data_IF_419668242517
#
_entry.id   IF_419668242517
#
_cell.length_a   1.000
_cell.length_b   1.000
_cell.length_c   1.000
_cell.angle_alpha   90.00
_cell.angle_beta   90.00
_cell.angle_gamma   90.00
#
_symmetry.space_group_name_H-M   'P 1'
#
loop_
_entity.id
_entity.type
_entity.pdbx_description
1 polymer ?
#
# COMPACT_ATOMS: atom_id res chain seq x y z
N UNK A 1 1.44 -5.21 -14.16
CA UNK A 1 1.21 -5.70 -12.55
C UNK A 1 -0.39 -6.45 -12.76
N UNK A 2 -0.91 -7.68 -12.50
CA UNK A 2 -2.13 -7.83 -12.09
C UNK A 2 -2.11 -7.44 -10.41
N UNK A 3 -3.37 -7.34 -10.05
CA UNK A 3 -3.47 -7.31 -9.07
C UNK A 3 -3.38 -8.20 -8.15
N UNK A 4 -3.10 -8.14 -6.68
CA UNK A 4 -2.27 -8.75 -5.29
C UNK A 4 -3.36 -10.54 -6.02
N UNK A 5 -2.42 -11.65 -5.71
CA UNK A 5 -3.48 -12.80 -6.12
C UNK A 5 -4.73 -12.98 -5.93
N UNK A 6 -5.13 -13.48 -6.75
CA UNK A 6 -6.95 -14.45 -6.71
C UNK A 6 -7.02 -15.59 -6.23
N UNK A 7 -6.27 -16.27 -5.10
CA UNK A 7 -6.60 -17.21 -4.01
C UNK A 7 -7.57 -16.75 -3.03
N UNK A 8 -8.57 -17.99 -2.92
CA UNK A 8 -9.32 -17.32 -1.58
C UNK A 8 -8.32 -16.78 -0.08
N UNK A 9 -8.43 -16.06 0.60
CA UNK A 9 -7.66 -16.23 1.94
C UNK A 9 -6.84 -17.14 2.38
N UNK A 10 -8.18 -18.02 2.75
CA UNK A 10 -7.35 -19.39 3.40
C UNK A 10 -6.95 -19.74 2.85
N UNK A 11 -7.06 -20.00 1.65
CA UNK A 11 -6.12 -21.01 0.99
C UNK A 11 -4.98 -20.62 0.58
N UNK A 12 -4.73 -19.08 0.27
CA UNK A 12 -3.45 -18.56 0.33
C UNK A 12 -2.31 -18.23 1.77
N UNK A 13 -3.32 -18.03 2.73
CA UNK A 13 -2.68 -18.34 3.99
C UNK A 13 -2.68 -19.84 4.45
N UNK A 14 -3.21 -20.87 4.08
CA UNK A 14 -2.88 -21.95 4.00
C UNK A 14 -0.94 -22.80 3.35
N UNK A 15 -0.43 -21.55 2.48
CA UNK A 15 1.04 -21.88 1.70
C UNK A 15 1.70 -21.27 2.52
N UNK A 16 1.24 -20.26 3.74
CA UNK A 16 2.60 -19.94 4.56
C UNK A 16 2.83 -20.58 5.48
N UNK A 17 4.09 -20.81 6.33
CA UNK A 17 4.47 -21.18 7.31
C UNK A 17 3.57 -21.42 8.51
N UNK A 18 3.26 -22.23 9.64
CA UNK A 18 2.32 -21.99 10.44
C UNK A 18 2.70 -20.79 11.26
N UNK A 19 1.72 -20.43 11.95
CA UNK A 19 1.50 -19.28 13.15
C UNK A 19 2.65 -17.96 12.14
N UNK A 20 2.41 -18.01 10.78
CA UNK A 20 2.38 -16.66 10.37
C UNK A 20 2.00 -15.28 10.82
N UNK A 21 2.53 -14.34 11.20
CA UNK A 21 1.85 -13.17 11.56
C UNK A 21 1.55 -12.56 10.13
N UNK A 22 0.30 -11.34 10.58
CA UNK A 22 -0.05 -10.90 8.94
C UNK A 22 -0.33 -9.26 10.04
N UNK A 23 -0.16 -8.22 8.74
CA UNK A 23 -1.00 -7.37 9.02
C UNK A 23 -2.03 -6.97 7.77
N UNK A 24 -3.48 -6.39 8.55
CA UNK A 24 -4.38 -5.97 7.40
C UNK A 24 -4.19 -4.71 7.44
N UNK A 25 -4.52 -3.89 6.35
CA UNK A 25 -4.15 -2.38 5.29
C UNK A 25 -5.17 -1.85 5.13
N UNK A 26 -5.80 -0.92 4.79
CA UNK A 26 -7.10 -0.98 3.39
C UNK A 26 -6.17 -0.59 2.34
N UNK A 27 -7.37 -1.38 1.46
CA UNK A 27 -6.72 -1.74 0.00
C UNK A 27 -7.35 0.24 -0.88
N UNK A 28 -6.48 1.01 -0.80
CA UNK A 28 -6.73 2.42 -0.85
C UNK A 28 -6.98 2.47 -2.89
N UNK A 29 -8.42 3.08 -3.34
CA UNK A 29 -8.36 3.06 -4.90
C UNK A 29 -7.60 4.04 -5.20
N UNK A 30 -6.63 4.23 -5.94
CA UNK A 30 -5.60 5.35 -6.41
C UNK A 30 -4.66 4.94 -7.83
N UNK A 31 -3.64 5.39 -7.43
CA UNK A 31 -2.31 4.64 -8.94
C UNK A 31 -1.35 4.34 -7.98
N UNK A 32 -0.67 3.37 -7.54
CA UNK A 32 0.66 3.27 -7.07
C UNK A 32 1.51 3.88 -7.87
N UNK A 33 2.56 4.52 -6.78
CA UNK A 33 3.70 4.96 -7.72
C UNK A 33 4.93 4.57 -6.62
N UNK A 34 6.14 4.44 -7.17
CA UNK A 34 7.08 4.53 -6.64
C UNK A 34 7.75 6.21 -6.34
N UNK A 35 8.80 6.60 -4.93
CA UNK A 35 9.22 7.90 -4.86
C UNK A 35 11.08 7.04 -4.64
N UNK A 36 11.71 7.24 -4.72
CA UNK A 36 13.16 7.62 -4.66
C UNK A 36 13.80 8.33 -4.17
N UNK A 37 14.28 8.78 -2.75
CA UNK A 37 15.20 9.37 -2.38
C UNK A 37 16.74 9.18 -2.46
N UNK A 38 17.20 9.87 -2.39
CA UNK A 38 19.37 9.90 -2.28
C UNK A 38 20.12 11.02 -1.18
N UNK A 39 20.05 10.70 -0.81
CA UNK A 39 20.97 11.10 0.46
C UNK A 39 19.56 12.27 1.24
N UNK A 40 18.51 11.90 1.61
CA UNK A 40 16.87 12.66 2.19
C UNK A 40 16.62 13.04 1.20
N UNK A 41 16.90 13.29 -0.24
CA UNK A 41 16.12 14.37 -1.04
C UNK A 41 15.33 13.54 -2.37
N UNK A 42 14.18 13.83 -2.55
CA UNK A 42 13.47 13.25 -3.51
C UNK A 42 14.36 13.34 -4.66
N UNK A 43 14.34 12.37 -5.61
CA UNK A 43 14.93 12.61 -6.81
C UNK A 43 13.63 11.99 -8.19
N UNK A 44 13.43 10.64 -7.81
CA UNK A 44 12.36 10.53 -8.55
C UNK A 44 11.35 9.89 -8.28
N UNK A 45 10.07 9.65 -8.96
CA UNK A 45 8.88 9.54 -9.18
C UNK A 45 8.33 8.59 -10.05
N UNK A 46 8.05 7.41 -10.37
CA UNK A 46 7.44 6.75 -11.29
C UNK A 46 6.34 5.51 -11.19
N UNK A 47 5.91 5.67 -11.67
CA UNK A 47 4.14 4.87 -12.10
C UNK A 47 5.05 2.96 -12.16
N UNK A 48 3.70 2.47 -12.01
CA UNK A 48 4.14 0.76 -12.39
C UNK A 48 4.48 0.46 -13.26
N UNK A 49 4.33 0.98 -14.59
CA UNK A 49 4.59 1.12 -15.52
C UNK A 49 6.39 1.65 -16.27
N UNK A 50 7.19 1.88 -15.22
CA UNK A 50 8.62 2.70 -15.19
C UNK A 50 7.89 3.88 -15.97
N UNK A 51 7.07 4.47 -15.78
CA UNK A 51 7.07 5.75 -16.66
C UNK A 51 7.34 6.94 -15.66
N UNK A 52 8.04 7.95 -15.85
CA UNK A 52 8.62 8.99 -14.80
C UNK A 52 7.48 9.91 -14.37
N UNK A 53 6.79 10.23 -13.61
CA UNK A 53 6.27 10.99 -12.79
C UNK A 53 6.49 12.23 -11.46
N UNK A 54 8.03 12.32 -11.62
CA UNK A 54 8.62 13.21 -10.57
C UNK A 54 8.13 14.36 -10.56
N UNK A 55 7.69 15.18 -11.90
CA UNK A 55 7.39 16.65 -11.51
C UNK A 55 5.96 16.32 -11.16
N UNK A 56 5.09 15.61 -11.87
CA UNK A 56 3.76 15.72 -10.91
C UNK A 56 3.52 15.35 -9.75
N UNK A 57 4.27 14.41 -8.80
CA UNK A 57 4.48 13.80 -7.70
C UNK A 57 5.06 14.79 -6.67
N UNK A 58 6.19 16.00 -6.99
CA UNK A 58 6.54 17.04 -6.35
C UNK A 58 5.29 17.77 -5.95
N UNK A 59 4.05 18.13 -6.72
CA UNK A 59 3.04 18.65 -6.39
C UNK A 59 1.86 18.69 -5.68
N UNK A 60 2.39 17.14 -5.02
CA UNK A 60 1.65 16.39 -3.67
C UNK A 60 1.87 17.08 -2.50
N UNK A 61 1.09 18.07 -2.13
CA UNK A 61 1.45 18.80 -0.34
C UNK A 61 2.01 17.78 0.58
N UNK A 62 1.78 16.68 0.57
CA UNK A 62 1.82 15.23 1.93
C UNK A 62 3.13 14.95 1.22
N UNK A 63 3.29 14.85 -0.24
CA UNK A 63 4.89 13.71 -0.20
C UNK A 63 5.79 14.23 0.10
N UNK A 64 7.02 14.60 1.40
CA UNK A 64 7.86 15.36 1.65
C UNK A 64 8.93 14.68 0.04
N UNK A 65 9.30 16.22 0.36
CA UNK A 65 10.37 16.74 -0.68
C UNK A 65 11.63 16.21 -0.25
N UNK A 66 11.65 15.94 1.05
CA UNK A 66 12.97 15.37 1.78
C UNK A 66 13.10 14.67 3.18
N UNK A 67 13.27 13.63 3.42
CA UNK A 67 13.53 12.84 4.28
C UNK A 67 14.44 12.80 5.61
N UNK A 68 14.70 12.26 6.96
CA UNK A 68 15.97 11.90 7.33
C UNK A 68 16.23 10.33 7.23
N UNK A 69 16.77 10.69 5.65
CA UNK A 69 17.53 9.18 5.25
C UNK A 69 18.61 9.11 4.92
N UNK A 70 19.63 8.55 5.05
CA UNK A 70 21.20 8.27 4.33
C UNK A 70 21.02 7.47 3.34
N UNK A 71 21.82 7.40 1.97
CA UNK A 71 21.72 6.75 0.92
C UNK A 71 20.44 6.52 0.09
N UNK A 72 20.28 5.34 -0.64
CA UNK A 72 18.65 5.12 -1.45
C UNK A 72 18.12 4.58 -0.26
N UNK A 73 16.92 4.82 -0.86
CA UNK A 73 15.42 4.93 -0.37
C UNK A 73 14.42 4.98 -0.86
N UNK A 74 13.74 3.83 -1.30
CA UNK A 74 12.41 3.49 -2.27
C UNK A 74 11.46 3.51 -1.68
N UNK A 75 10.35 4.19 -1.44
CA UNK A 75 9.33 4.19 -1.10
C UNK A 75 8.31 4.03 -1.92
N UNK A 76 6.92 2.57 -1.76
CA UNK A 76 6.03 2.92 -2.50
C UNK A 76 4.53 3.16 -2.03
N UNK A 77 3.80 4.03 -2.24
CA UNK A 77 2.35 4.52 -2.05
C UNK A 77 1.44 4.35 -2.80
N UNK A 78 0.33 4.87 -2.46
CA UNK A 78 -1.06 5.25 -3.02
C UNK A 78 -0.90 6.81 -3.63
N UNK A 79 -0.78 6.76 -4.68
CA UNK A 79 -1.74 8.48 -4.90
C UNK A 79 -2.75 8.27 -5.38
N UNK A 80 -3.99 9.19 -4.36
CA UNK A 80 -5.30 8.89 -4.30
C UNK A 80 -6.50 10.87 -3.99
N UNK A 81 -7.27 10.52 -4.13
CA UNK A 81 -8.08 11.65 -4.10
C UNK A 81 -8.40 11.41 -2.96
N UNK A 82 -8.29 12.52 -2.05
CA UNK A 82 -8.67 12.65 -0.68
C UNK A 82 -10.30 12.80 -0.75
N UNK A 83 -11.32 12.78 0.00
CA UNK A 83 -12.45 13.02 0.14
C UNK A 83 -13.67 12.30 -1.15
N UNK A 84 -13.63 11.29 -1.91
CA UNK A 84 -13.89 10.66 -2.49
C UNK A 84 -13.95 9.60 -2.67
N UNK A 85 -15.23 9.19 -3.36
CA UNK A 85 -15.25 7.44 -3.18
C UNK A 85 -14.14 7.38 -3.95
N UNK A 86 -13.85 5.74 -3.93
CA UNK A 86 -13.20 4.81 -4.23
C UNK A 86 -12.92 5.31 -6.36
N UNK A 87 -13.78 5.02 -7.12
CA UNK A 87 -13.67 5.13 -8.39
C UNK A 87 -13.29 6.80 -8.78
N UNK A 88 -14.02 8.03 -8.18
CA UNK A 88 -13.31 9.25 -8.43
C UNK A 88 -11.88 9.46 -7.89
N UNK A 89 -11.86 8.78 -6.60
CA UNK A 89 -10.10 8.80 -6.25
C UNK A 89 -8.89 8.28 -7.32
N UNK A 90 -9.55 7.12 -8.02
CA UNK A 90 -8.64 6.42 -8.73
C UNK A 90 -8.30 7.54 -10.12
N UNK A 91 -9.28 7.73 -10.45
CA UNK A 91 -9.81 8.96 -11.70
C UNK A 91 -9.18 9.92 -11.82
N UNK A 92 -9.21 10.70 -10.13
CA UNK A 92 -8.53 11.80 -10.15
C UNK A 92 -7.10 11.93 -10.16
N UNK A 93 -6.54 10.70 -9.38
CA UNK A 93 -5.16 10.10 -9.19
C UNK A 93 -4.28 10.26 -10.66
N UNK A 94 -5.36 9.48 -11.52
CA UNK A 94 -5.08 8.86 -12.71
C UNK A 94 -4.85 10.22 -13.86
N UNK A 95 -5.74 10.95 -13.90
CA UNK A 95 -5.97 12.31 -14.32
C UNK A 95 -4.97 13.21 -14.01
N UNK A 96 -4.35 13.33 -12.76
CA UNK A 96 -3.02 14.29 -11.92
C UNK A 96 -1.77 13.90 -13.13
N UNK A 97 -1.32 12.66 -13.05
CA UNK A 97 -0.47 12.32 -13.65
C UNK A 97 -0.43 12.39 -15.32
N UNK A 98 -1.44 12.61 -15.87
CA UNK A 98 -1.57 12.98 -16.76
C UNK A 98 -1.73 14.30 -17.73
N UNK A 99 -2.04 15.20 -16.64
CA UNK A 99 -1.42 16.62 -16.78
C UNK A 99 -0.23 17.19 -16.96
N UNK A 100 0.10 17.89 -17.91
CA UNK A 100 1.41 18.55 -18.49
C UNK A 100 1.65 19.89 -17.68
N UNK A 101 0.31 20.18 -16.66
CA UNK A 101 0.43 21.71 -15.91
C UNK A 101 -0.34 20.65 -14.30
N UNK A 102 -0.08 19.67 -13.71
CA UNK A 102 -0.62 19.45 -12.36
C UNK A 102 -0.48 20.25 -11.21
N UNK A 103 -1.41 20.30 -10.32
CA UNK A 103 -1.50 21.48 -9.15
C UNK A 103 -1.62 20.67 -8.15
N UNK A 104 -1.39 19.07 -7.89
CA UNK A 104 -1.46 18.61 -6.95
C UNK A 104 -2.63 18.33 -6.02
N UNK A 105 -3.58 19.59 -6.08
CA UNK A 105 -4.58 19.73 -5.21
C UNK A 105 -6.00 18.85 -4.87
N UNK A 106 -6.19 18.77 -4.23
CA UNK A 106 -7.27 17.49 -3.83
C UNK A 106 -6.64 15.92 -3.97
N UNK A 107 -5.39 16.08 -3.57
CA UNK A 107 -4.30 14.45 -4.19
C UNK A 107 -4.11 14.80 -2.72
N UNK A 108 -3.45 13.09 -1.92
CA UNK A 108 -2.47 13.07 -0.96
C UNK A 108 -1.91 11.52 -1.52
N UNK A 109 -0.61 11.39 -0.78
CA UNK A 109 -0.04 9.81 -0.92
C UNK A 109 0.31 9.33 -0.02
N UNK A 110 -0.59 7.67 0.49
CA UNK A 110 -0.15 7.36 1.25
C UNK A 110 0.70 6.33 1.25
N UNK A 111 1.54 6.03 1.72
CA UNK A 111 2.64 4.75 2.02
C UNK A 111 2.79 4.10 2.57
N UNK A 112 2.90 3.03 1.78
CA UNK A 112 2.71 1.83 2.39
C UNK A 112 3.60 1.02 2.44
N UNK A 113 5.18 0.76 2.01
CA UNK A 113 5.81 0.10 1.63
C UNK A 113 7.37 0.53 1.67
N UNK A 114 8.57 0.42 2.63
CA UNK A 114 9.75 0.46 2.36
C UNK A 114 10.37 -0.73 1.35
N UNK A 115 10.97 -0.39 0.23
CA UNK A 115 11.33 -1.25 -0.53
C UNK A 115 13.22 -1.89 0.10
N UNK A 116 12.88 -3.16 -0.22
CA UNK A 116 14.01 -3.80 0.76
C UNK A 116 13.87 -3.24 2.36
N UNK A 117 12.92 -2.32 2.78
CA UNK A 117 13.16 -2.15 4.38
C UNK A 117 13.41 -4.35 5.02
N UNK A 118 14.25 -3.72 6.21
CA UNK A 118 14.47 -4.74 6.87
C UNK A 118 13.18 -4.80 8.19
N UNK A 119 13.57 -6.10 9.20
CA UNK A 119 12.39 -6.19 10.41
C UNK A 119 11.29 -6.82 10.42
N UNK A 120 10.23 -5.65 10.24
CA UNK A 120 8.77 -6.13 9.77
C UNK A 120 7.95 -4.82 9.66
N UNK A 121 6.78 -5.40 8.49
CA UNK A 121 6.00 -4.22 8.06
C UNK A 121 5.46 -3.10 8.80
N UNK A 122 5.45 -3.32 10.78
CA UNK A 122 5.63 -2.60 11.76
C UNK A 122 5.92 -1.43 11.92
N UNK A 123 7.35 -1.82 11.88
CA UNK A 123 8.44 -1.23 12.05
C UNK A 123 8.51 -0.37 10.81
N UNK A 124 8.38 -0.35 9.41
CA UNK A 124 9.02 0.06 8.39
C UNK A 124 7.69 1.27 7.71
N UNK A 125 6.39 1.00 8.74
CA UNK A 125 5.44 1.85 8.73
C UNK A 125 5.35 3.12 9.59
N UNK A 126 5.91 3.12 10.66
CA UNK A 126 6.49 3.63 12.25
C UNK A 126 7.69 4.45 11.90
N UNK A 127 8.76 3.75 10.76
CA UNK A 127 10.11 4.57 9.93
C UNK A 127 9.43 5.70 8.84
N UNK A 128 8.11 5.29 8.64
CA UNK A 128 7.96 5.95 7.61
C UNK A 128 7.42 7.27 8.06
N UNK A 129 6.59 7.27 8.87
CA UNK A 129 5.50 8.34 10.01
C UNK A 129 6.71 9.14 10.64
N UNK A 130 7.84 8.72 10.67
CA UNK A 130 9.00 9.86 11.16
C UNK A 130 9.61 10.36 10.31
N UNK A 131 9.64 10.17 9.11
CA UNK A 131 9.94 10.97 7.85
C UNK A 131 8.93 11.45 7.77
N UNK A 132 7.80 11.91 8.28
CA UNK A 132 6.72 12.71 7.55
C UNK A 132 5.77 12.26 6.46
N UNK A 133 5.85 10.80 5.91
CA UNK A 133 4.52 10.23 4.97
C UNK A 133 3.19 10.40 6.18
N UNK A 134 2.20 10.39 5.46
CA UNK A 134 0.75 9.88 5.28
C UNK A 134 0.93 8.28 5.14
N UNK A 135 0.75 7.87 5.91
CA UNK A 135 0.82 6.15 6.01
C UNK A 135 -0.54 5.58 7.13
N UNK A 136 -1.53 4.78 5.97
CA UNK A 136 -2.77 4.23 6.48
C UNK A 136 -2.84 3.26 7.76
N UNK A 137 -3.28 3.08 8.48
CA UNK A 137 -3.73 2.27 9.67
C UNK A 137 -3.48 1.22 9.45
N UNK A 138 -3.30 0.35 10.35
CA UNK A 138 -2.99 -1.36 9.99
C UNK A 138 -3.34 -2.23 11.63
N UNK A 139 -3.99 -3.26 11.51
CA UNK A 139 -3.97 -4.22 12.38
C UNK A 139 -3.32 -5.27 12.15
N UNK A 140 -2.10 -5.90 13.54
CA UNK A 140 -1.44 -6.90 13.36
C UNK A 140 -2.61 -8.20 13.71
N UNK A 141 -2.04 -9.26 13.02
CA UNK A 141 -2.51 -10.66 13.75
C UNK A 141 -1.64 -11.82 13.89
N UNK A 142 -1.90 -12.15 14.81
CA UNK A 142 -0.84 -13.09 15.51
C UNK A 142 -1.34 -14.26 15.60
N UNK A 143 -3.03 -14.69 16.22
CA UNK A 143 -3.21 -16.02 16.30
C UNK A 143 -4.66 -15.85 15.81
N UNK A 144 -5.32 -17.47 14.82
CA UNK A 144 -6.80 -16.94 14.54
C UNK A 144 -6.81 -16.35 13.32
N UNK A 145 -5.35 -16.10 12.57
CA UNK A 145 -5.97 -15.08 11.54
C UNK A 145 -6.83 -15.23 10.56
N UNK A 146 -6.83 -16.53 9.98
CA UNK A 146 -8.38 -16.45 9.16
C UNK A 146 -9.52 -16.35 9.63
N UNK A 147 -9.66 -16.49 11.00
CA UNK A 147 -10.74 -15.97 11.64
C UNK A 147 -11.04 -14.42 11.89
N UNK A 148 -9.62 -13.68 12.31
CA UNK A 148 -9.70 -12.29 12.48
C UNK A 148 -9.49 -11.54 11.64
N UNK A 149 -9.15 -11.80 9.97
CA UNK A 149 -8.83 -11.35 9.02
C UNK A 149 -10.55 -11.24 8.13
N UNK A 150 -11.36 -12.13 8.55
CA UNK A 150 -12.78 -12.08 7.88
C UNK A 150 -13.38 -11.44 8.83
N UNK A 151 -13.32 -11.55 10.31
CA UNK A 151 -13.84 -9.97 11.17
C UNK A 151 -13.50 -8.64 10.77
N UNK A 152 -12.12 -8.68 10.29
CA UNK A 152 -12.06 -7.06 9.84
C UNK A 152 -12.16 -6.97 8.28
N UNK A 153 -12.73 -7.66 7.58
CA UNK A 153 -13.03 -7.22 6.50
C UNK A 153 -14.42 -7.13 6.34
N UNK A 154 -15.23 -7.60 7.42
CA UNK A 154 -16.33 -7.48 7.62
C UNK A 154 -16.81 -6.31 8.00
N UNK A 155 -15.82 -5.69 9.35
CA UNK A 155 -16.14 -4.45 9.98
C UNK A 155 -15.59 -3.32 8.57
N UNK A 156 -14.83 -3.69 7.62
CA UNK A 156 -14.77 -2.59 6.26
C UNK A 156 -15.27 -2.23 5.37
N UNK A 157 -16.53 -3.66 5.46
CA UNK A 157 -17.34 -3.46 5.07
C UNK A 157 -18.56 -2.68 5.50
N UNK A 158 -18.81 -2.75 6.77
CA UNK A 158 -19.56 -2.23 7.75
C UNK A 158 -18.73 -0.70 8.18
N UNK A 159 -17.89 0.13 7.01
CA UNK A 159 -17.56 1.04 7.32
C UNK A 159 -16.92 1.15 9.06
N UNK A 160 -16.76 0.35 9.99
CA UNK A 160 -16.16 0.15 10.89
C UNK A 160 -14.44 0.82 11.61
N UNK A 161 -14.04 0.46 9.97
CA UNK A 161 -12.82 0.78 10.31
C UNK A 161 -12.31 1.22 8.66
N UNK A 162 -11.12 1.71 8.89
CA UNK A 162 -10.54 2.48 7.27
C UNK A 162 -11.16 2.95 6.88
N UNK A 163 -12.36 3.75 7.13
CA UNK A 163 -13.41 4.93 6.59
C UNK A 163 -12.77 5.86 6.08
N UNK A 164 -11.52 6.31 6.61
CA UNK A 164 -10.92 7.61 6.30
C UNK A 164 -9.85 7.26 4.79
N UNK A 165 -10.68 6.92 3.95
CA UNK A 165 -10.07 5.86 2.79
C UNK A 165 -10.62 5.75 1.89
N UNK A 166 -10.49 6.02 -0.04
CA UNK A 166 -11.21 5.58 -0.30
C UNK A 166 -11.41 4.16 -0.60
N UNK A 167 -11.54 3.14 -0.74
CA UNK A 167 -10.68 1.60 -0.61
C UNK A 167 -12.39 0.71 -1.43
N UNK A 168 -11.24 -0.46 -1.85
CA UNK A 168 -12.11 -1.40 -2.65
C UNK A 168 -11.93 -2.48 -1.84
N UNK A 169 -11.33 -3.12 -0.85
CA UNK A 169 -11.14 -3.83 -0.08
C UNK A 169 -10.30 -3.63 0.84
N UNK A 170 -9.76 -4.78 1.57
CA UNK A 170 -8.60 -5.11 2.28
C UNK A 170 -7.33 -5.28 2.30
N UNK A 171 -6.24 -4.87 2.23
CA UNK A 171 -4.43 -5.75 2.31
C UNK A 171 -4.26 -6.46 3.04
N UNK A 172 -4.11 -7.57 2.99
CA UNK A 172 -3.18 -8.90 4.01
C UNK A 172 -1.73 -8.89 3.66
N UNK A 173 -0.90 -8.71 4.53
CA UNK A 173 0.81 -8.75 4.23
C UNK A 173 1.39 -9.48 5.39
N UNK A 174 2.40 -10.49 4.92
CA UNK A 174 3.23 -11.17 6.05
C UNK A 174 4.03 -9.70 6.66
N UNK A 175 3.88 -10.16 7.91
CA UNK A 175 4.47 -8.79 8.84
C UNK A 175 6.05 -8.93 9.41
N UNK A 176 6.63 -9.95 8.68
CA UNK A 176 8.22 -10.55 8.55
C UNK A 176 8.72 -10.38 7.27
N UNK A 177 9.56 -9.38 7.35
CA UNK A 177 10.31 -9.21 6.10
C UNK A 177 11.65 -9.90 5.46
N UNK A 178 12.17 -10.60 6.02
CA UNK A 178 12.78 -11.90 5.99
C UNK A 178 12.04 -12.95 5.33
N UNK A 179 10.93 -13.60 5.89
CA UNK A 179 10.24 -14.55 5.01
C UNK A 179 9.42 -13.78 4.23
N UNK A 180 9.11 -12.22 3.59
CA UNK A 180 8.94 -11.95 2.84
C UNK A 180 9.80 -12.23 1.46
N UNK A 181 11.43 -12.15 1.82
CA UNK A 181 12.14 -12.21 1.15
C UNK A 181 11.90 -13.51 0.32
N UNK A 182 12.24 -14.63 1.29
CA UNK A 182 11.85 -16.34 1.26
C UNK A 182 10.89 -16.33 0.64
N UNK A 183 9.67 -16.05 1.07
CA UNK A 183 8.41 -16.36 -0.21
C UNK A 183 8.45 -15.82 -1.53
N UNK A 184 9.28 -14.63 -1.44
CA UNK A 184 9.21 -13.79 -2.86
C UNK A 184 8.10 -13.67 -3.63
N UNK A 185 8.30 -13.15 -4.75
CA UNK A 185 7.19 -12.81 -5.59
C UNK A 185 6.92 -13.30 -7.23
N UNK A 186 6.39 -13.22 -7.78
CA UNK A 186 5.87 -13.85 -9.14
C UNK A 186 6.28 -12.57 -10.06
N UNK A 187 5.83 -12.18 -11.47
CA UNK A 187 6.55 -11.52 -12.46
C UNK A 187 5.54 -11.09 -12.10
N UNK A 188 4.43 -10.92 -11.26
CA UNK A 188 3.00 -9.90 -11.38
C UNK A 188 2.78 -9.51 -10.21
N UNK A 189 3.11 -10.48 -8.80
CA UNK A 189 2.60 -9.93 -7.40
C UNK A 189 3.70 -10.12 -6.76
N UNK A 190 3.68 -9.75 -5.20
CA UNK A 190 4.14 -10.64 -4.40
C UNK A 190 3.23 -11.54 -3.75
N UNK A 191 4.19 -12.83 -3.45
CA UNK A 191 3.50 -14.12 -2.84
C UNK A 191 3.36 -13.90 -1.42
N UNK A 192 4.12 -12.83 -0.81
CA UNK A 192 3.50 -12.24 0.75
C UNK A 192 2.58 -11.40 1.02
N UNK A 193 1.89 -10.99 0.04
CA UNK A 193 0.35 -10.76 0.06
C UNK A 193 -0.54 -10.50 -1.10
N UNK A 194 -2.24 -10.58 -0.33
CA UNK A 194 -3.05 -10.54 -0.79
C UNK A 194 -3.90 -9.65 -0.90
N UNK A 195 -5.33 -9.23 -1.43
CA UNK A 195 -6.09 -8.37 -1.33
C UNK A 195 -7.15 -9.27 -1.49
N UNK A 196 -8.00 -8.82 -0.57
CA UNK A 196 -9.73 -9.21 0.21
C UNK A 196 -10.30 -7.93 -0.62
N UNK A 197 -11.20 -8.17 -1.56
CA UNK A 197 -12.84 -6.93 -2.43
C UNK A 197 -13.83 -7.38 -1.93
N UNK A 198 -14.62 -6.57 -1.88
CA UNK A 198 -16.19 -6.93 -1.38
C UNK A 198 -16.81 -7.85 -2.55
N UNK A 199 -16.29 -7.78 -4.05
CA UNK A 199 -16.84 -8.48 -4.81
C UNK A 199 -16.31 -9.71 -5.22
N UNK A 200 -16.20 -10.22 -4.19
CA UNK A 200 -15.37 -11.53 -4.34
C UNK A 200 -16.13 -12.89 -3.75
N UNK A 201 -17.22 -12.88 -4.47
CA UNK A 201 -17.90 -14.04 -3.82
C UNK A 201 -17.93 -15.48 -3.07
N UNK A 202 -16.31 -15.93 -3.41
CA UNK A 202 -15.45 -17.27 -2.99
C UNK A 202 -13.86 -15.94 -2.56
N UNK A 203 -14.32 -15.36 -1.62
CA UNK A 203 -12.84 -14.99 -0.67
C UNK A 203 -12.47 -15.80 0.46
N UNK A 204 -13.37 -16.53 1.06
CA UNK A 204 -12.72 -17.05 2.00
C UNK A 204 -12.82 -18.91 1.70
#
# INVERSE_FOLDING_TARGET
MSGLGTLPFAEWYSYLPKNTSVIVQPKIDGCVMAVRYVDGLLVKAWTRKNIDKTYCMRMVEDLPNSIDAKDIVEIRGELYGYNLIPARSQRRAAGHLRKKQPSGMGLSFCAFQIFNGKGTEVSNLGQLVKWGFTVCGHVKVTRDVVSKVKQLHSKWQDSLIFSEFPTDGIVVKVTDKDLQEEIGRTSIAPSWATAIKDTWKKTW
#
